data_IF_733350834839
#
_entry.id   IF_733350834839
#
_cell.length_a   1.000
_cell.length_b   1.000
_cell.length_c   1.000
_cell.angle_alpha   90.00
_cell.angle_beta   90.00
_cell.angle_gamma   90.00
#
_symmetry.space_group_name_H-M   'P 1'
#
loop_
_entity.id
_entity.type
_entity.pdbx_description
1 polymer ?
#
# COMPACT_ATOMS: atom_id res chain seq x y z
N UNK A 1 -11.20 -12.48 -0.93
CA UNK A 1 -10.77 -10.83 -0.35
C UNK A 1 -11.71 -10.06 -1.08
N UNK A 2 -12.09 -9.14 -0.54
CA UNK A 2 -13.36 -7.55 -1.11
C UNK A 2 -12.94 -6.56 -1.04
N UNK A 3 -13.04 -5.93 -1.76
CA UNK A 3 -12.74 -4.14 -1.85
C UNK A 3 -13.54 -4.18 -1.17
N UNK A 4 -12.12 -2.92 -0.08
CA UNK A 4 -12.58 -2.35 1.10
C UNK A 4 -12.60 -0.45 1.23
N UNK A 5 -13.24 0.14 0.86
CA UNK A 5 -12.80 1.87 0.76
C UNK A 5 -12.73 2.33 -0.56
N UNK A 6 -12.59 3.79 -0.88
CA UNK A 6 -12.11 4.23 -1.74
C UNK A 6 -10.99 5.25 -1.51
N UNK A 7 -9.86 5.50 -2.30
CA UNK A 7 -8.95 6.56 -1.96
C UNK A 7 -8.55 6.97 -3.38
N UNK A 8 -8.79 8.35 -2.90
CA UNK A 8 -8.16 9.14 -4.51
C UNK A 8 -6.89 10.08 -4.22
N UNK A 9 -5.78 9.24 -4.50
CA UNK A 9 -4.40 9.89 -4.72
C UNK A 9 -4.39 11.18 -5.57
N UNK A 10 -4.95 11.54 -6.22
CA UNK A 10 -4.44 12.79 -6.98
C UNK A 10 -4.61 13.90 -6.08
N UNK A 11 -5.31 13.89 -5.16
CA UNK A 11 -5.35 15.30 -4.19
C UNK A 11 -3.88 14.94 -3.66
N UNK A 12 -2.96 14.06 -3.28
CA UNK A 12 -1.70 14.45 -3.19
C UNK A 12 -0.94 14.41 -4.97
N UNK A 13 -1.16 14.95 -5.81
CA UNK A 13 -0.45 14.43 -6.93
C UNK A 13 -0.02 13.70 -7.29
N UNK A 14 -0.95 12.36 -6.97
CA UNK A 14 -0.29 10.74 -7.64
C UNK A 14 -1.62 10.81 -8.60
N UNK A 15 -1.07 10.23 -10.02
CA UNK A 15 -2.08 9.81 -10.83
C UNK A 15 -2.92 8.31 -10.64
N UNK A 16 -3.52 8.53 -9.39
CA UNK A 16 -3.93 7.11 -9.40
C UNK A 16 -5.14 7.47 -8.34
N UNK A 17 -6.45 6.89 -8.01
CA UNK A 17 -6.88 5.87 -7.50
C UNK A 17 -7.01 4.48 -6.97
N UNK A 18 -6.95 4.14 -5.91
CA UNK A 18 -7.11 2.95 -4.97
C UNK A 18 -8.00 2.01 -4.42
N UNK A 19 -8.20 1.00 -4.14
CA UNK A 19 -8.96 0.29 -3.23
C UNK A 19 -8.17 -0.73 -2.41
N UNK A 20 -8.61 -1.14 -1.32
CA UNK A 20 -7.90 -2.39 -0.39
C UNK A 20 -8.75 -3.78 -0.58
N UNK A 21 -8.04 -4.97 -1.01
CA UNK A 21 -8.76 -6.06 -1.35
C UNK A 21 -8.24 -6.78 0.17
N UNK A 22 -9.26 -7.36 1.07
CA UNK A 22 -9.37 -7.96 2.59
C UNK A 22 -10.60 -8.71 2.69
N UNK A 23 -9.78 -9.79 3.52
CA UNK A 23 -11.16 -9.99 4.08
C UNK A 23 -11.66 -9.17 4.94
N UNK A 24 -13.31 -9.67 5.31
CA UNK A 24 -14.25 -8.50 6.31
C UNK A 24 -14.68 -9.50 7.26
N UNK A 25 -14.86 -10.77 7.43
CA UNK A 25 -15.70 -11.25 8.40
C UNK A 25 -14.50 -11.46 9.53
N UNK A 26 -14.89 -11.43 10.86
CA UNK A 26 -14.18 -11.62 11.67
C UNK A 26 -12.79 -12.93 11.82
N UNK A 27 -13.89 -13.79 11.59
CA UNK A 27 -13.20 -15.18 11.77
C UNK A 27 -11.51 -16.05 10.98
N UNK A 28 -11.83 -14.59 9.66
CA UNK A 28 -10.97 -14.44 8.41
C UNK A 28 -9.88 -13.53 8.85
N UNK A 29 -10.39 -12.67 9.47
CA UNK A 29 -9.78 -11.59 9.77
C UNK A 29 -8.26 -12.06 11.00
N UNK A 30 -8.79 -12.82 11.91
CA UNK A 30 -8.19 -13.65 12.66
C UNK A 30 -7.23 -14.94 12.42
N UNK A 31 -7.37 -15.80 11.16
CA UNK A 31 -6.98 -16.40 10.76
C UNK A 31 -5.76 -15.75 10.13
N UNK A 32 -5.72 -15.17 8.68
CA UNK A 32 -4.89 -14.63 7.80
C UNK A 32 -6.10 -13.02 7.61
N UNK A 33 -5.42 -11.83 8.25
CA UNK A 33 -5.43 -10.19 7.49
C UNK A 33 -4.78 -10.30 6.20
N UNK A 34 -4.49 -11.28 5.31
CA UNK A 34 -3.42 -10.65 4.05
C UNK A 34 -4.75 -9.48 3.23
N UNK A 35 -3.81 -8.31 3.18
CA UNK A 35 -4.66 -6.99 2.10
C UNK A 35 -3.30 -6.96 0.96
N UNK A 36 -4.34 -6.22 0.36
CA UNK A 36 -3.67 -5.58 -1.33
C UNK A 36 -4.21 -4.67 -1.49
N UNK A 37 -3.16 -3.74 -1.48
CA UNK A 37 -4.01 -2.55 -1.95
C UNK A 37 -3.66 -1.96 -2.88
N UNK A 38 -4.20 -1.84 -4.24
CA UNK A 38 -4.76 -2.02 -5.09
C UNK A 38 -5.34 -0.29 -6.09
N UNK A 39 -3.68 0.14 -6.69
CA UNK A 39 -4.23 1.35 -7.27
C UNK A 39 -4.55 1.17 -8.98
N UNK A 40 -4.93 2.07 -9.25
CA UNK A 40 -5.39 1.90 -10.30
C UNK A 40 -5.06 3.39 -11.51
N UNK A 41 -4.26 3.43 -12.71
CA UNK A 41 -3.69 4.46 -13.35
C UNK A 41 -5.02 5.49 -13.72
N UNK A 42 -4.88 6.90 -13.22
CA UNK A 42 -5.63 7.65 -14.26
C UNK A 42 -4.93 8.34 -15.83
N UNK A 43 -4.96 7.69 -16.46
CA UNK A 43 -4.09 8.05 -17.78
C UNK A 43 -4.94 9.48 -18.20
N UNK A 44 -6.27 9.85 -17.63
CA UNK A 44 -6.75 11.26 -18.15
C UNK A 44 -5.84 12.47 -17.50
N UNK A 45 -4.96 12.03 -16.24
CA UNK A 45 -4.03 12.77 -15.62
C UNK A 45 -2.98 13.07 -16.37
N UNK A 46 -2.31 12.14 -17.66
CA UNK A 46 -1.07 12.56 -18.19
C UNK A 46 -1.07 14.27 -18.50
N UNK A 47 -0.91 14.93 -18.63
CA UNK A 47 -0.60 16.13 -19.09
C UNK A 47 -0.53 15.93 -20.97
N UNK A 48 0.98 15.16 -20.90
CA UNK A 48 1.06 15.23 -22.72
C UNK A 48 0.06 13.96 -23.23
N UNK A 49 -0.48 14.65 -23.94
CA UNK A 49 -1.74 13.87 -24.76
C UNK A 49 -1.24 12.72 -26.12
N UNK A 50 -0.06 12.72 -26.51
CA UNK A 50 0.97 12.11 -27.41
C UNK A 50 1.29 11.09 -26.30
N UNK A 51 1.73 11.26 -25.35
CA UNK A 51 2.10 10.07 -24.26
C UNK A 51 1.15 9.17 -23.42
N UNK A 52 0.43 10.04 -23.29
CA UNK A 52 -1.20 9.64 -22.62
C UNK A 52 -1.71 8.33 -23.74
N UNK A 53 -2.04 9.02 -24.90
CA UNK A 53 -2.25 7.84 -26.29
C UNK A 53 -1.19 6.60 -26.07
N UNK A 54 0.06 6.69 -26.06
CA UNK A 54 1.04 5.76 -26.24
C UNK A 54 0.84 5.13 -25.00
N UNK A 55 0.77 5.41 -23.75
CA UNK A 55 0.89 4.58 -22.34
C UNK A 55 -0.70 3.70 -22.40
N UNK A 56 -1.63 3.95 -23.30
CA UNK A 56 -2.75 3.34 -23.56
C UNK A 56 -2.75 2.43 -24.54
N UNK A 57 -1.99 2.96 -25.33
CA UNK A 57 -1.16 1.86 -26.37
C UNK A 57 -0.96 0.24 -25.77
N UNK A 58 0.39 0.66 -25.28
CA UNK A 58 0.98 -0.14 -24.25
C UNK A 58 0.42 -0.92 -23.27
N UNK A 59 -0.50 -0.44 -22.52
CA UNK A 59 -1.16 -0.96 -21.73
C UNK A 59 -2.66 -1.95 -21.96
N UNK A 60 -3.16 -1.67 -23.43
CA UNK A 60 -4.22 -2.49 -23.88
C UNK A 60 -3.49 -3.48 -24.10
N UNK A 61 -2.17 -3.41 -24.96
CA UNK A 61 -1.65 -4.76 -25.99
C UNK A 61 -0.88 -5.91 -24.71
N UNK A 62 -0.76 -5.45 -23.60
CA UNK A 62 -0.53 -6.75 -22.23
C UNK A 62 -1.36 -7.52 -21.93
N UNK A 63 -1.15 -8.62 -21.68
CA UNK A 63 -2.03 -9.57 -20.96
C UNK A 63 -0.85 -9.53 -19.51
N UNK A 64 -1.35 -9.40 -18.25
CA UNK A 64 -0.78 -9.90 -16.98
C UNK A 64 -1.12 -10.90 -16.71
N UNK A 65 -2.18 -11.45 -16.98
CA UNK A 65 -2.40 -13.00 -16.01
C UNK A 65 -2.39 -14.17 -17.16
N UNK A 66 -1.45 -14.99 -16.60
CA UNK A 66 -1.22 -16.30 -17.51
C UNK A 66 -2.51 -16.76 -18.13
N UNK A 67 -2.25 -17.88 -18.86
CA UNK A 67 -3.46 -18.69 -19.76
C UNK A 67 -4.40 -19.11 -18.88
N UNK A 68 -3.31 -20.28 -17.49
CA UNK A 68 -3.65 -20.91 -16.86
C UNK A 68 -4.34 -20.16 -15.90
N UNK A 69 -4.10 -19.54 -14.88
CA UNK A 69 -4.43 -18.46 -14.25
C UNK A 69 -6.21 -18.17 -14.29
N UNK A 70 -6.60 -17.61 -15.92
CA UNK A 70 -7.69 -17.39 -16.20
C UNK A 70 -8.89 -18.42 -16.35
N UNK A 71 -8.00 -19.66 -16.57
CA UNK A 71 -8.66 -21.23 -17.07
C UNK A 71 -9.37 -21.47 -15.49
N UNK A 72 -8.29 -21.54 -14.51
CA UNK A 72 -8.64 -21.54 -12.71
C UNK A 72 -9.71 -20.63 -12.67
N UNK A 73 -9.68 -19.55 -12.49
CA UNK A 73 -10.93 -18.42 -12.42
C UNK A 73 -12.31 -18.91 -12.75
N UNK A 74 -12.37 -19.21 -14.43
CA UNK A 74 -13.30 -19.65 -15.07
C UNK A 74 -13.72 -21.32 -14.12
N UNK A 75 -13.22 -22.21 -13.96
CA UNK A 75 -13.51 -23.05 -13.16
C UNK A 75 -14.14 -22.93 -11.95
N UNK A 76 -13.36 -22.15 -11.00
CA UNK A 76 -13.79 -21.25 -9.72
C UNK A 76 -15.34 -21.07 -10.08
N UNK A 77 -15.41 -19.92 -10.74
CA UNK A 77 -16.67 -19.36 -10.88
C UNK A 77 -17.89 -20.55 -11.22
N UNK A 78 -17.52 -21.87 -12.30
CA UNK A 78 -18.41 -22.69 -12.54
C UNK A 78 -18.49 -23.43 -11.62
N UNK A 79 -17.61 -23.90 -10.49
CA UNK A 79 -18.18 -24.87 -9.69
C UNK A 79 -18.15 -24.44 -8.05
N UNK A 80 -18.13 -23.14 -7.99
CA UNK A 80 -18.58 -22.30 -6.90
C UNK A 80 -16.77 -22.39 -5.85
N UNK A 81 -15.72 -23.53 -6.15
CA UNK A 81 -14.49 -23.15 -5.04
C UNK A 81 -13.92 -24.43 -5.59
N UNK A 82 -12.69 -24.30 -5.33
CA UNK A 82 -11.56 -24.80 -5.79
C UNK A 82 -10.98 -26.12 -4.52
N UNK A 83 -10.70 -27.74 -5.15
CA UNK A 83 -10.09 -28.65 -4.10
C UNK A 83 -8.45 -27.95 -3.97
N UNK A 84 -7.89 -29.10 -3.46
CA UNK A 84 -6.42 -28.73 -2.44
C UNK A 84 -5.38 -28.44 -4.36
N UNK A 85 -5.79 -29.15 -4.85
CA UNK A 85 -4.97 -29.16 -6.09
C UNK A 85 -4.80 -28.34 -6.97
N UNK A 86 -6.15 -27.58 -7.19
CA UNK A 86 -6.73 -26.58 -8.00
C UNK A 86 -6.25 -25.39 -7.30
N UNK A 87 -6.47 -25.10 -5.84
CA UNK A 87 -6.31 -24.06 -4.86
C UNK A 87 -4.66 -23.55 -5.09
N UNK A 88 -3.54 -25.07 -4.68
CA UNK A 88 -2.16 -24.78 -5.06
C UNK A 88 -1.64 -24.01 -6.58
N UNK A 89 -2.18 -24.75 -7.26
CA UNK A 89 -2.51 -24.26 -8.92
C UNK A 89 -2.35 -23.20 -8.86
N UNK A 90 -3.39 -22.71 -8.64
CA UNK A 90 -4.07 -21.17 -8.55
C UNK A 90 -3.12 -20.43 -7.86
N UNK A 91 -2.65 -20.65 -7.35
CA UNK A 91 -1.56 -19.73 -5.76
C UNK A 91 -0.40 -19.58 -6.85
N UNK A 92 0.39 -20.61 -7.47
CA UNK A 92 1.49 -20.41 -8.24
C UNK A 92 1.24 -19.45 -9.41
N UNK A 93 0.27 -19.80 -10.08
CA UNK A 93 -0.31 -18.55 -11.66
C UNK A 93 -0.63 -17.78 -11.28
N UNK A 94 -1.38 -17.41 -10.06
CA UNK A 94 -1.34 -16.09 -9.77
C UNK A 94 0.04 -15.29 -8.99
N UNK A 95 0.98 -16.02 -8.29
CA UNK A 95 1.97 -15.18 -8.38
C UNK A 95 2.69 -14.66 -9.35
N UNK A 96 2.51 -15.14 -10.76
CA UNK A 96 3.02 -15.00 -11.91
C UNK A 96 2.81 -13.31 -12.38
N UNK A 97 1.88 -13.16 -11.77
CA UNK A 97 1.07 -11.77 -12.38
C UNK A 97 1.84 -10.63 -11.23
N UNK A 98 2.61 -10.78 -9.94
CA UNK A 98 3.46 -9.91 -9.55
C UNK A 98 4.46 -10.47 -9.55
N UNK A 99 5.31 -10.68 -10.44
CA UNK A 99 6.65 -11.18 -10.34
C UNK A 99 7.49 -10.30 -10.81
N UNK A 100 8.53 -9.75 -10.15
CA UNK A 100 9.99 -8.57 -11.30
C UNK A 100 10.04 -9.16 -12.28
N UNK A 101 10.41 -8.18 -13.39
CA UNK A 101 10.87 -8.67 -14.95
C UNK A 101 11.65 -7.36 -14.89
N UNK A 102 12.92 -7.74 -15.09
CA UNK A 102 13.97 -6.64 -15.19
C UNK A 102 13.97 -6.37 -16.49
N UNK A 103 13.04 -6.80 -17.99
CA UNK A 103 13.10 -6.16 -19.06
C UNK A 103 11.53 -5.34 -18.91
N UNK A 104 11.82 -4.42 -19.61
CA UNK A 104 11.05 -3.39 -19.72
C UNK A 104 10.41 -3.69 -21.14
N UNK A 105 8.96 -3.14 -21.45
CA UNK A 105 8.55 -3.45 -22.58
C UNK A 105 8.23 -2.58 -23.46
N UNK A 106 9.02 -1.68 -23.03
CA UNK A 106 9.01 -0.44 -24.51
C UNK A 106 10.74 -0.04 -24.42
N UNK A 107 10.94 0.78 -25.51
CA UNK A 107 12.40 1.27 -25.71
C UNK A 107 12.44 2.16 -24.42
N UNK A 108 13.88 2.83 -24.12
CA UNK A 108 14.40 3.31 -23.23
C UNK A 108 13.71 4.85 -23.18
N UNK A 109 13.60 5.32 -24.78
CA UNK A 109 13.39 6.78 -24.78
C UNK A 109 12.10 7.27 -24.57
N UNK A 110 10.95 6.10 -24.53
CA UNK A 110 9.33 5.64 -24.34
C UNK A 110 9.33 5.68 -22.35
N UNK A 111 10.57 5.05 -21.85
CA UNK A 111 10.43 4.81 -20.65
C UNK A 111 11.29 6.18 -19.72
N UNK A 112 12.12 6.67 -20.53
CA UNK A 112 12.61 8.20 -19.91
C UNK A 112 11.43 9.20 -19.99
N UNK A 113 10.53 9.29 -20.88
CA UNK A 113 9.50 10.26 -21.24
C UNK A 113 8.34 10.23 -20.47
N UNK A 114 7.93 8.71 -20.45
CA UNK A 114 7.11 8.42 -18.91
C UNK A 114 7.04 8.60 -17.28
N UNK A 115 8.76 8.36 -17.61
CA UNK A 115 9.16 8.44 -15.78
C UNK A 115 9.61 10.24 -15.63
N UNK A 116 9.53 10.63 -16.88
CA UNK A 116 10.09 12.42 -16.83
C UNK A 116 8.58 12.79 -16.41
N UNK A 117 7.62 12.39 -16.67
CA UNK A 117 6.23 12.40 -16.46
C UNK A 117 5.46 12.13 -14.63
N UNK A 118 5.87 10.94 -14.48
CA UNK A 118 5.46 10.75 -13.45
C UNK A 118 6.29 9.51 -12.77
N UNK A 119 6.92 8.96 -12.03
CA UNK A 119 7.74 7.75 -12.44
C UNK A 119 6.95 6.89 -12.00
N UNK A 120 5.69 6.91 -11.00
CA UNK A 120 4.44 6.29 -11.17
C UNK A 120 3.87 5.53 -12.40
N UNK A 121 4.04 6.32 -13.03
CA UNK A 121 3.40 6.27 -14.42
C UNK A 121 4.41 5.40 -15.40
N UNK A 122 6.07 5.01 -15.42
CA UNK A 122 6.44 4.47 -15.98
C UNK A 122 6.81 3.29 -15.37
N UNK A 123 6.39 2.96 -13.91
CA UNK A 123 6.63 1.72 -13.11
C UNK A 123 5.36 0.73 -13.60
N UNK A 124 4.31 1.72 -13.96
CA UNK A 124 2.95 0.73 -14.23
C UNK A 124 2.77 0.34 -16.00
N UNK A 125 3.26 1.82 -16.50
CA UNK A 125 3.43 0.93 -18.48
C UNK A 125 4.55 0.64 -18.64
N UNK A 126 5.58 0.47 -18.41
CA UNK A 126 6.78 -0.09 -18.56
C UNK A 126 6.82 -1.33 -18.42
N UNK A 127 6.44 -2.05 -17.84
CA UNK A 127 6.24 -3.60 -17.52
C UNK A 127 5.70 -4.90 -17.58
N UNK A 128 5.65 -6.08 -17.58
CA UNK A 128 5.13 -7.01 -18.25
C UNK A 128 3.75 -7.01 -17.26
N UNK A 129 3.98 -7.03 -16.18
CA UNK A 129 3.12 -7.09 -15.41
C UNK A 129 2.44 -6.25 -14.09
N UNK A 130 2.47 -6.63 -12.74
CA UNK A 130 1.80 -5.40 -11.90
C UNK A 130 2.71 -6.18 -10.90
N UNK A 131 4.36 -5.62 -10.76
CA UNK A 131 5.14 -6.19 -9.93
C UNK A 131 4.92 -5.57 -8.38
N UNK A 132 5.62 -6.43 -7.41
CA UNK A 132 4.98 -5.95 -5.89
C UNK A 132 5.41 -4.58 -6.10
N UNK A 133 4.96 -3.73 -5.25
CA UNK A 133 5.80 -2.31 -4.95
C UNK A 133 6.32 -2.29 -3.60
N UNK A 134 5.78 -3.07 -2.89
CA UNK A 134 6.20 -3.61 -1.47
C UNK A 134 5.55 -4.44 -0.75
N UNK A 135 6.28 -5.08 0.13
CA UNK A 135 5.04 -6.34 1.01
C UNK A 135 5.42 -5.60 2.82
N UNK A 136 4.50 -5.39 3.01
CA UNK A 136 4.46 -4.42 4.34
C UNK A 136 4.32 -5.68 5.42
N UNK A 137 5.24 -5.92 6.31
CA UNK A 137 4.88 -6.51 7.96
C UNK A 137 4.17 -5.42 8.62
N UNK A 138 3.98 -6.19 9.90
CA UNK A 138 3.21 -5.44 10.97
C UNK A 138 3.94 -6.31 12.53
N UNK A 139 4.70 -4.41 13.38
CA UNK A 139 5.06 -4.52 13.91
C UNK A 139 4.38 -4.04 15.22
N UNK A 140 4.45 -4.25 16.52
CA UNK A 140 3.90 -4.09 17.57
C UNK A 140 4.51 -2.48 18.49
N UNK A 141 5.83 -2.24 18.08
CA UNK A 141 6.52 -1.23 18.28
C UNK A 141 7.28 -0.59 16.67
N UNK A 142 7.02 -0.02 16.33
CA UNK A 142 7.58 0.54 14.98
C UNK A 142 8.80 1.84 15.54
N UNK A 143 8.73 2.54 17.12
CA UNK A 143 9.59 3.42 17.55
C UNK A 143 11.01 2.16 17.32
N UNK A 144 10.51 1.45 18.23
CA UNK A 144 11.60 0.28 18.22
C UNK A 144 12.28 -0.30 16.87
N UNK A 145 11.53 -0.76 15.92
CA UNK A 145 11.95 -1.69 14.62
C UNK A 145 12.68 0.00 13.96
N UNK A 146 12.42 0.78 14.06
CA UNK A 146 12.76 1.94 13.30
C UNK A 146 14.59 2.16 13.71
N UNK A 147 13.99 2.29 14.92
CA UNK A 147 15.87 2.16 15.78
C UNK A 147 16.71 1.46 15.67
N UNK A 148 16.37 -0.01 15.11
CA UNK A 148 17.03 -0.85 14.90
C UNK A 148 17.55 -1.38 13.93
N UNK A 149 16.66 -0.72 12.41
CA UNK A 149 17.00 -0.88 11.21
C UNK A 149 18.37 -0.64 10.63
N UNK A 150 19.03 0.40 11.11
CA UNK A 150 20.63 0.67 10.82
C UNK A 150 21.91 -0.04 11.12
N UNK A 151 20.91 -0.83 12.02
CA UNK A 151 21.96 -2.05 12.97
C UNK A 151 21.91 -3.23 12.13
N UNK A 152 20.77 -3.43 11.11
CA UNK A 152 20.42 -4.37 10.27
C UNK A 152 21.09 -4.29 9.15
N UNK A 153 21.61 -3.17 8.75
CA UNK A 153 21.71 -2.53 7.78
C UNK A 153 20.53 -1.93 6.73
N UNK A 154 19.90 -1.58 7.00
CA UNK A 154 18.16 -0.65 6.48
C UNK A 154 18.09 0.53 7.02
N UNK A 155 18.80 1.64 6.35
CA UNK A 155 18.11 2.82 6.01
C UNK A 155 16.85 3.13 6.17
N UNK A 156 16.42 3.77 7.24
CA UNK A 156 14.95 3.88 7.19
C UNK A 156 14.76 5.70 7.12
N UNK A 157 13.77 6.20 6.53
CA UNK A 157 12.79 7.64 6.36
C UNK A 157 13.34 7.55 7.90
N UNK A 158 13.50 9.01 8.22
CA UNK A 158 13.28 9.68 9.30
C UNK A 158 11.50 9.91 9.59
N UNK A 159 11.11 10.13 8.88
CA UNK A 159 9.34 10.44 8.90
C UNK A 159 9.05 8.64 9.29
N UNK A 160 7.90 9.08 10.48
CA UNK A 160 6.76 8.57 10.74
C UNK A 160 5.69 8.83 10.34
N UNK A 161 4.59 8.39 9.25
CA UNK A 161 3.20 8.88 8.75
C UNK A 161 2.23 7.86 9.58
N UNK A 162 1.38 8.79 9.93
CA UNK A 162 0.16 8.46 10.91
C UNK A 162 0.73 9.03 12.06
N UNK A 163 -0.47 8.62 13.47
CA UNK A 163 -0.55 9.97 14.73
C UNK A 163 0.92 9.13 15.13
N UNK A 164 1.13 10.32 16.05
CA UNK A 164 2.09 9.91 17.07
C UNK A 164 2.32 8.51 17.84
N UNK A 165 3.11 8.22 18.61
CA UNK A 165 3.42 7.59 19.46
C UNK A 165 2.26 7.81 20.78
N UNK A 166 1.14 6.88 21.23
CA UNK A 166 0.62 6.35 21.79
C UNK A 166 0.46 5.37 22.83
N UNK A 167 -0.20 5.59 24.49
CA UNK A 167 -0.76 4.22 25.01
C UNK A 167 -1.65 3.74 24.13
N UNK A 168 -3.04 4.21 23.84
CA UNK A 168 -3.61 3.18 22.71
C UNK A 168 -3.45 4.12 21.01
N UNK A 169 -2.95 3.29 20.49
CA UNK A 169 -2.48 3.01 19.09
C UNK A 169 -3.61 3.26 18.23
N UNK A 170 -4.05 4.47 17.22
CA UNK A 170 -5.10 4.59 16.73
C UNK A 170 -4.47 4.27 14.94
N UNK A 171 -5.48 3.86 14.21
CA UNK A 171 -5.33 3.65 12.77
C UNK A 171 -4.41 2.65 12.65
N UNK A 172 -2.88 3.52 12.01
CA UNK A 172 -1.78 2.87 11.84
C UNK A 172 -0.33 4.20 12.20
N UNK A 173 0.57 3.27 12.07
CA UNK A 173 1.72 4.18 11.53
C UNK A 173 2.58 3.76 10.75
N UNK A 174 3.84 4.08 9.77
CA UNK A 174 3.87 3.60 9.03
C UNK A 174 5.55 4.26 9.00
N UNK A 175 6.64 3.43 8.40
CA UNK A 175 7.91 4.54 7.43
C UNK A 175 8.05 3.23 6.41
N UNK A 176 8.77 3.99 5.28
CA UNK A 176 9.36 3.26 4.16
C UNK A 176 11.16 3.26 4.16
N UNK A 177 11.85 2.43 3.40
CA UNK A 177 12.98 2.20 3.12
C UNK A 177 13.53 2.09 2.20
N UNK A 178 14.38 2.36 1.21
CA UNK A 178 15.17 1.68 0.46
C UNK A 178 15.54 1.01 0.46
N UNK A 179 14.56 -0.42 -0.20
CA UNK A 179 14.93 -1.48 -0.20
C UNK A 179 16.24 -2.47 -1.08
N UNK A 180 16.02 -1.97 -2.46
CA UNK A 180 16.97 -2.19 -3.55
C UNK A 180 16.49 -1.36 -4.53
N UNK A 181 17.80 -1.56 -5.53
CA UNK A 181 18.08 -0.75 -6.69
C UNK A 181 18.25 -2.25 -7.66
N UNK A 182 16.89 -1.53 -8.55
CA UNK A 182 16.92 -3.09 -9.83
C UNK A 182 17.60 -2.59 -11.27
N UNK A 183 18.20 -3.25 -11.74
CA UNK A 183 18.63 -2.92 -13.42
C UNK A 183 17.86 -3.29 -13.77
N UNK A 184 17.07 -2.08 -15.05
CA UNK A 184 16.49 -2.48 -16.41
C UNK A 184 16.85 -2.51 -17.55
N UNK A 185 16.79 -3.90 -18.42
CA UNK A 185 16.78 -3.81 -19.64
C UNK A 185 15.95 -3.56 -20.47
N UNK A 186 16.29 -2.78 -21.32
CA UNK A 186 15.60 -2.17 -22.60
C UNK A 186 15.82 -3.14 -23.90
N UNK A 187 14.86 -2.97 -24.69
CA UNK A 187 14.97 -3.78 -26.13
C UNK A 187 16.13 -3.19 -26.66
N UNK A 188 16.99 -4.19 -27.69
CA UNK A 188 18.34 -3.68 -27.43
C UNK A 188 19.62 -3.71 -26.80
N UNK A 189 19.27 -4.16 -25.81
CA UNK A 189 20.44 -4.49 -24.74
C UNK A 189 21.10 -2.50 -24.15
N UNK A 190 19.92 -2.22 -24.41
CA UNK A 190 20.85 -1.00 -23.14
C UNK A 190 20.60 -0.82 -22.04
N UNK A 191 21.41 -0.93 -20.87
CA UNK A 191 21.36 -0.69 -19.42
C UNK A 191 20.94 0.25 -18.87
N UNK A 192 19.79 0.01 -17.95
CA UNK A 192 18.74 1.58 -17.36
C UNK A 192 18.72 1.07 -15.90
N UNK A 193 18.75 2.20 -15.09
CA UNK A 193 18.42 1.89 -13.60
C UNK A 193 16.87 2.08 -13.19
N UNK A 194 16.12 1.40 -12.58
CA UNK A 194 15.21 1.75 -11.77
C UNK A 194 15.20 1.59 -10.24
N UNK A 195 15.08 2.72 -10.10
CA UNK A 195 14.69 2.82 -8.49
C UNK A 195 13.21 2.90 -8.35
N UNK A 196 12.35 1.59 -7.48
CA UNK A 196 11.24 1.61 -6.97
C UNK A 196 11.35 0.08 -6.14
N UNK A 197 12.27 -0.26 -5.84
CA UNK A 197 11.78 -1.14 -4.32
C UNK A 197 12.04 -0.52 -3.47
N UNK A 198 10.78 0.10 -2.79
CA UNK A 198 10.85 0.53 -1.51
C UNK A 198 10.18 -0.75 -0.32
N UNK A 199 11.39 -0.98 0.53
CA UNK A 199 10.57 -1.61 1.88
C UNK A 199 9.41 -0.91 2.49
N UNK A 200 8.65 -1.21 3.28
CA UNK A 200 7.65 -0.55 4.85
C UNK A 200 7.48 -1.48 5.10
N UNK A 201 6.93 -0.91 6.21
CA UNK A 201 6.80 -1.20 7.76
C UNK A 201 6.08 -0.79 8.56
N UNK A 202 4.88 -1.11 8.93
CA UNK A 202 3.66 -0.61 9.49
C UNK A 202 3.07 -1.20 11.16
N UNK A 203 2.77 -0.57 11.83
CA UNK A 203 2.20 -0.81 13.40
C UNK A 203 0.46 -0.69 13.30
N UNK A 204 -0.40 -1.20 13.31
CA UNK A 204 -1.74 -1.35 13.30
C UNK A 204 -2.31 -1.18 15.15
N UNK A 205 -3.01 0.26 15.01
CA UNK A 205 -3.84 0.03 16.07
C UNK A 205 -5.29 0.32 15.95
N UNK A 206 -6.13 0.70 16.76
CA UNK A 206 -7.76 0.52 17.11
C UNK A 206 -8.29 1.31 15.60
N UNK A 207 -9.44 0.74 15.09
CA UNK A 207 -10.10 1.30 13.69
C UNK A 207 -10.87 2.54 15.31
N UNK A 208 -10.92 3.94 14.21
CA UNK A 208 -12.27 5.51 14.47
C UNK A 208 -13.21 4.60 13.98
N UNK A 209 -14.46 5.48 14.75
CA UNK A 209 -15.51 5.65 14.35
C UNK A 209 -15.81 6.90 12.85
N UNK A 210 -16.32 7.36 12.16
CA UNK A 210 -16.71 9.02 11.71
C UNK A 210 -16.25 10.04 12.57
N UNK A 211 -16.77 10.02 14.01
CA UNK A 211 -16.05 11.08 14.65
C UNK A 211 -14.65 11.27 15.47
N UNK A 212 -14.24 9.76 15.58
CA UNK A 212 -12.94 9.82 16.08
C UNK A 212 -11.95 9.99 14.60
N UNK A 213 -12.56 9.41 13.40
CA UNK A 213 -11.98 9.98 12.13
C UNK A 213 -11.75 11.21 11.79
N UNK A 214 -12.54 11.69 12.26
CA UNK A 214 -12.79 13.29 12.11
C UNK A 214 -11.81 13.75 13.06
N UNK A 215 -12.05 14.14 14.25
CA UNK A 215 -11.12 14.31 15.35
C UNK A 215 -9.42 14.22 14.71
N UNK A 216 -9.16 12.83 14.51
CA UNK A 216 -7.86 13.18 13.85
C UNK A 216 -7.61 13.24 12.19
N UNK A 217 -8.44 13.75 12.08
CA UNK A 217 -8.29 14.77 10.77
C UNK A 217 -8.11 16.11 10.87
N UNK A 218 -8.80 16.73 11.62
CA UNK A 218 -8.64 18.17 12.38
C UNK A 218 -7.40 18.29 13.13
N UNK A 219 -6.88 17.52 13.99
CA UNK A 219 -5.49 17.19 14.48
C UNK A 219 -4.27 16.77 13.76
N UNK A 220 -4.76 16.30 12.72
CA UNK A 220 -3.39 16.17 11.86
C UNK A 220 -3.26 17.61 11.10
N UNK A 221 -4.27 18.31 10.64
CA UNK A 221 -4.77 19.33 9.98
C UNK A 221 -4.04 20.30 10.83
N UNK A 222 -4.06 20.40 11.98
CA UNK A 222 -4.00 21.54 12.92
C UNK A 222 -2.32 21.29 13.13
N UNK A 223 -1.42 20.21 13.17
CA UNK A 223 -0.30 20.21 13.24
C UNK A 223 0.53 20.41 12.00
N UNK A 224 0.15 20.62 11.25
CA UNK A 224 0.52 21.16 9.60
C UNK A 224 1.37 19.87 9.25
N UNK A 225 2.54 20.98 8.39
CA UNK A 225 3.65 20.12 8.02
C UNK A 225 4.82 20.94 8.91
N UNK A 226 5.75 20.31 9.48
CA UNK A 226 6.87 20.76 10.01
C UNK A 226 8.14 21.09 8.77
N UNK A 227 8.94 21.69 9.45
CA UNK A 227 10.80 22.07 7.99
C UNK A 227 11.04 20.79 8.53
N UNK A 228 11.47 20.06 9.88
CA UNK A 228 12.08 19.29 10.06
C UNK A 228 11.60 18.47 11.27
N UNK A 229 12.04 16.81 11.07
CA UNK A 229 10.88 15.84 11.51
C UNK A 229 11.39 15.81 12.89
N UNK A 230 12.26 16.30 13.98
CA UNK A 230 12.29 16.11 15.30
C UNK A 230 10.83 16.84 15.73
N UNK A 231 11.09 18.18 15.31
CA UNK A 231 9.94 19.41 15.63
C UNK A 231 8.40 19.05 15.26
N UNK A 232 8.64 18.35 13.86
CA UNK A 232 7.17 18.00 13.21
C UNK A 232 6.69 17.15 14.07
N UNK A 233 7.36 16.04 14.47
CA UNK A 233 6.68 14.51 15.68
C UNK A 233 6.68 14.94 17.06
N UNK A 234 7.29 16.42 17.54
CA UNK A 234 7.01 16.67 18.83
C UNK A 234 5.97 18.14 19.12
N UNK A 235 5.56 18.27 18.03
CA UNK A 235 4.12 19.17 17.70
C UNK A 235 3.06 18.41 17.49
N UNK A 236 3.26 17.18 16.58
CA UNK A 236 2.55 16.42 16.58
C UNK A 236 1.70 15.95 17.39
N UNK A 237 2.97 15.27 18.82
CA UNK A 237 2.82 15.13 20.04
C UNK A 237 1.98 15.66 20.57
N UNK A 238 2.35 17.05 20.90
CA UNK A 238 1.77 18.01 21.45
C UNK A 238 0.08 17.99 21.04
N UNK A 239 -0.51 18.24 19.72
CA UNK A 239 -1.25 18.45 19.42
C UNK A 239 -2.42 16.96 19.33
N UNK A 240 -1.87 16.79 19.78
CA UNK A 240 -2.48 14.64 19.88
C UNK A 240 -2.68 14.55 21.08
N UNK A 241 -1.96 15.64 22.22
CA UNK A 241 -2.67 15.26 23.85
C UNK A 241 -4.60 15.32 23.91
N UNK A 242 -4.92 16.23 22.59
CA UNK A 242 -6.51 16.50 22.79
C UNK A 242 -7.12 15.29 21.94
N UNK A 243 -6.94 14.19 21.49
CA UNK A 243 -7.13 13.17 21.65
C UNK A 243 -6.58 11.71 22.77
N UNK A 244 -7.76 11.45 23.36
CA UNK A 244 -8.13 10.75 24.55
C UNK A 244 -7.31 9.03 24.40
N UNK A 245 -6.08 9.26 25.13
CA UNK A 245 -5.44 8.09 24.79
C UNK A 245 -5.98 6.94 26.13
N UNK A 246 -7.21 6.83 26.47
CA UNK A 246 -7.89 5.45 27.21
C UNK A 246 -9.11 4.68 26.51
N UNK A 247 -8.47 3.47 26.17
CA UNK A 247 -9.61 2.68 25.17
C UNK A 247 -11.27 3.08 26.15
N UNK A 248 -11.36 3.29 26.99
CA UNK A 248 -12.32 3.57 28.09
C UNK A 248 -12.62 5.03 28.10
N UNK A 249 -11.90 5.94 27.68
CA UNK A 249 -12.51 7.15 27.27
C UNK A 249 -12.71 7.05 25.50
N UNK A 250 -12.19 6.43 25.03
CA UNK A 250 -12.47 6.32 23.53
C UNK A 250 -14.04 5.96 23.19
N UNK A 251 -13.95 4.71 23.93
CA UNK A 251 -15.54 4.01 23.97
C UNK A 251 -16.33 4.57 24.91
N UNK A 252 -16.55 5.51 25.77
CA UNK A 252 -17.10 6.76 26.52
C UNK A 252 -17.75 7.40 25.02
N UNK A 253 -16.91 8.31 24.21
CA UNK A 253 -16.98 9.14 23.60
C UNK A 253 -17.03 8.85 22.68
N UNK A 254 -17.20 7.62 22.13
CA UNK A 254 -17.82 6.85 20.82
C UNK A 254 -16.62 7.15 19.46
N UNK A 255 -15.39 7.27 19.90
CA UNK A 255 -14.16 7.88 18.83
C UNK A 255 -13.46 6.39 18.36
N UNK A 256 -13.92 5.27 18.77
CA UNK A 256 -12.99 3.81 18.50
C UNK A 256 -14.09 2.66 18.46
N UNK A 257 -13.85 1.76 17.40
CA UNK A 257 -14.78 0.54 17.56
C UNK A 257 -13.94 -0.25 18.41
N UNK A 258 -14.89 -0.77 19.44
CA UNK A 258 -14.92 -2.43 20.38
C UNK A 258 -15.40 -3.55 20.11
N UNK A 259 -15.07 -4.45 20.58
CA UNK A 259 -15.18 -5.97 20.32
C UNK A 259 -15.71 -6.41 21.40
N UNK A 260 -17.40 -6.17 22.40
CA UNK A 260 -17.24 -6.67 23.35
C UNK A 260 -17.33 -8.20 23.54
N UNK A 261 -16.63 -9.15 24.75
CA UNK A 261 -16.98 -10.75 24.51
C UNK A 261 -17.83 -10.49 26.10
N UNK A 262 -18.72 -10.92 26.41
CA UNK A 262 -19.09 -12.01 27.74
C UNK A 262 -17.57 -12.61 28.10
N UNK A 263 -17.73 -12.08 29.80
CA UNK A 263 -16.51 -12.60 30.54
C UNK A 263 -17.07 -14.25 30.97
N UNK A 264 -15.91 -14.98 31.51
CA UNK A 264 -16.48 -16.23 32.03
C UNK A 264 -17.17 -15.94 33.24
N UNK A 265 -17.67 -14.95 33.38
CA UNK A 265 -18.64 -14.69 34.92
C UNK A 265 -19.83 -13.31 34.84
N UNK A 266 -20.10 -13.35 33.23
CA UNK A 266 -21.38 -12.31 33.02
C UNK A 266 -21.92 -11.94 31.82
#
# INVERSE_FOLDING_TARGET
>A
MYPVSYYDLSQAGVPVHSTAFRPIDDASLARNPFRVFTSLLRLELIENEILRQKAAEILRQRDIFTPRCRQLLEEYEQQGGFNETQAQEFVQEALETFRWHQSATVDEETYRALHNEHRLIADVVCFPGCHINHLTPRTLDIDRVQSMMPECGIEPKILIEGPPRREVPILLRQTSFKALEETVLFAGQKQGTHTARFGEIEQRGVALTPKGRQLYDDLLCNAGTGQDNLTHQMHLQETFRTFPDSEFLMRQQGLAWFRYRSDAFG
#
